data_IF_298416117588
#
_entry.id   IF_298416117588
#
_cell.length_a   1.000
_cell.length_b   1.000
_cell.length_c   1.000
_cell.angle_alpha   90.00
_cell.angle_beta   90.00
_cell.angle_gamma   90.00
#
_symmetry.space_group_name_H-M   'P 1'
#
loop_
_entity.id
_entity.type
_entity.pdbx_description
1 polymer ?
#
# COMPACT_ATOMS: atom_id res chain seq x y z
N UNK A 1 32.44 19.11 -34.59
CA UNK A 1 32.39 17.91 -33.56
C UNK A 1 31.99 18.68 -32.49
N UNK A 2 30.79 18.50 -32.07
CA UNK A 2 30.19 19.35 -30.57
C UNK A 2 30.72 18.23 -29.95
N UNK A 3 31.84 18.01 -28.88
CA UNK A 3 32.14 17.57 -27.79
C UNK A 3 30.73 17.08 -26.76
N UNK A 4 30.76 16.06 -26.24
CA UNK A 4 29.95 15.76 -25.62
C UNK A 4 29.79 16.87 -24.26
N UNK A 5 28.38 17.48 -23.70
CA UNK A 5 28.86 18.47 -22.61
C UNK A 5 29.01 18.40 -21.33
N UNK A 6 29.25 17.14 -21.30
CA UNK A 6 29.27 16.46 -19.95
C UNK A 6 28.83 17.12 -18.70
N UNK A 7 27.35 17.58 -18.94
CA UNK A 7 26.29 17.83 -18.42
C UNK A 7 26.01 16.81 -17.38
N UNK A 8 26.20 17.55 -16.35
CA UNK A 8 25.91 16.81 -14.48
C UNK A 8 24.49 16.69 -14.17
N UNK A 9 23.76 15.47 -14.36
CA UNK A 9 22.18 15.01 -13.86
C UNK A 9 22.18 14.88 -12.12
N UNK A 10 21.22 14.70 -11.64
CA UNK A 10 21.08 14.50 -10.70
C UNK A 10 19.84 13.50 -10.78
N UNK A 11 19.80 12.50 -10.12
CA UNK A 11 19.15 11.44 -10.63
C UNK A 11 19.06 10.71 -9.31
N UNK A 12 17.28 10.39 -9.13
CA UNK A 12 16.90 9.70 -8.15
C UNK A 12 16.53 8.41 -9.12
N UNK A 13 16.94 6.99 -7.59
CA UNK A 13 16.41 5.75 -8.19
C UNK A 13 15.38 5.55 -8.65
N UNK A 14 14.67 5.00 -9.32
CA UNK A 14 13.43 4.33 -9.48
C UNK A 14 13.02 3.07 -8.79
N UNK A 15 11.70 2.93 -8.75
CA UNK A 15 11.33 1.95 -7.69
C UNK A 15 11.75 1.88 -6.60
N UNK A 16 12.47 2.75 -5.64
CA UNK A 16 13.11 2.83 -4.27
C UNK A 16 12.90 3.62 -3.54
N UNK A 17 12.96 3.89 -2.21
CA UNK A 17 13.27 4.85 -1.11
C UNK A 17 14.08 4.71 -0.34
N UNK A 18 15.29 5.36 -0.27
CA UNK A 18 16.88 4.71 1.37
C UNK A 18 16.06 6.14 1.85
N UNK A 19 16.88 5.87 3.11
CA UNK A 19 16.65 6.35 4.53
C UNK A 19 17.22 7.44 4.12
N UNK A 20 17.01 8.71 4.30
CA UNK A 20 17.62 10.11 4.28
C UNK A 20 18.57 10.52 5.11
N UNK A 21 20.05 10.92 4.78
CA UNK A 21 21.08 11.38 5.41
C UNK A 21 20.51 12.73 6.03
N UNK A 22 19.86 13.58 5.85
CA UNK A 22 18.93 14.68 5.92
C UNK A 22 17.91 14.65 6.24
N UNK A 23 17.20 14.38 7.13
CA UNK A 23 15.55 14.48 7.52
C UNK A 23 14.91 15.72 8.42
N UNK A 24 13.95 16.24 7.80
CA UNK A 24 13.31 16.95 9.03
C UNK A 24 14.13 18.21 9.35
N UNK A 25 13.34 19.27 9.94
CA UNK A 25 14.17 20.39 10.70
C UNK A 25 15.12 20.10 11.74
N UNK A 26 15.04 19.37 12.09
CA UNK A 26 15.80 18.98 12.98
C UNK A 26 17.42 18.19 12.51
N UNK A 27 17.76 17.91 10.90
CA UNK A 27 18.89 17.29 10.55
C UNK A 27 19.21 16.38 10.81
N UNK A 28 18.67 15.35 11.41
CA UNK A 28 19.28 13.83 11.77
C UNK A 28 18.50 13.24 11.01
N UNK A 29 19.97 12.47 10.18
CA UNK A 29 19.88 11.20 9.38
C UNK A 29 18.71 9.95 10.06
N UNK A 30 18.11 9.48 8.97
CA UNK A 30 17.59 8.34 8.84
C UNK A 30 18.03 7.53 9.38
N UNK A 31 17.69 5.79 10.10
CA UNK A 31 18.51 4.96 10.85
C UNK A 31 18.66 4.00 9.24
N UNK A 32 20.17 3.93 9.17
CA UNK A 32 20.79 3.03 7.96
C UNK A 32 21.27 4.07 6.86
N UNK A 33 20.90 5.29 7.37
CA UNK A 33 21.26 6.38 5.97
C UNK A 33 22.56 6.05 5.28
N UNK A 34 23.71 6.81 6.19
CA UNK A 34 24.74 6.87 6.21
C UNK A 34 25.76 5.12 5.80
N UNK A 35 25.26 4.02 6.32
CA UNK A 35 25.49 2.90 5.65
C UNK A 35 24.86 3.02 4.15
N UNK A 36 23.82 2.93 4.27
CA UNK A 36 23.06 3.31 2.72
C UNK A 36 23.53 3.91 1.71
N UNK A 37 24.36 5.29 2.14
CA UNK A 37 25.41 6.54 1.25
C UNK A 37 26.14 5.71 1.20
N UNK A 38 27.21 4.79 1.83
CA UNK A 38 28.28 3.73 1.80
C UNK A 38 28.21 3.03 0.79
N UNK A 39 27.10 2.11 1.20
CA UNK A 39 26.71 0.75 0.00
C UNK A 39 27.01 1.65 -1.04
N UNK A 40 26.58 1.95 -1.66
CA UNK A 40 25.97 2.70 -2.82
C UNK A 40 27.81 3.59 -3.49
N UNK A 41 28.05 4.26 -2.35
CA UNK A 41 29.41 5.13 -2.92
C UNK A 41 30.75 3.83 -2.95
N UNK A 42 30.41 2.73 -2.43
CA UNK A 42 31.43 2.06 -2.58
C UNK A 42 31.62 0.85 -4.07
N UNK A 43 30.07 0.94 -4.08
CA UNK A 43 29.70 0.36 -5.54
C UNK A 43 30.03 1.10 -7.05
N UNK A 44 29.37 2.33 -7.01
CA UNK A 44 29.76 3.55 -8.07
C UNK A 44 30.01 4.42 -8.09
N UNK A 45 31.33 4.53 -6.80
CA UNK A 45 31.71 5.81 -7.18
C UNK A 45 33.23 5.95 -7.95
N UNK A 46 33.02 6.90 -8.99
CA UNK A 46 34.23 6.63 -10.26
C UNK A 46 33.79 5.46 -11.35
N UNK A 47 33.13 4.80 -11.35
CA UNK A 47 32.83 3.86 -11.90
C UNK A 47 31.53 3.74 -13.34
N UNK A 48 32.29 3.61 -14.20
CA UNK A 48 31.58 3.47 -15.63
C UNK A 48 29.67 2.39 -15.67
N UNK A 49 28.40 3.13 -15.15
CA UNK A 49 27.10 3.01 -15.41
C UNK A 49 26.64 3.47 -16.40
N UNK A 50 25.33 2.45 -17.07
CA UNK A 50 24.14 2.73 -17.51
C UNK A 50 23.35 2.90 -16.93
N UNK A 51 22.62 4.61 -17.13
CA UNK A 51 21.69 5.11 -16.90
C UNK A 51 20.92 5.09 -17.46
N UNK A 52 19.15 4.49 -16.87
CA UNK A 52 18.12 4.63 -17.92
C UNK A 52 17.00 4.93 -17.19
N UNK A 53 16.53 6.71 -18.10
CA UNK A 53 15.59 7.72 -17.47
C UNK A 53 14.62 7.34 -18.14
N UNK A 54 13.32 7.55 -17.21
CA UNK A 54 12.28 6.52 -17.20
C UNK A 54 10.97 7.62 -17.01
N UNK A 55 11.26 9.06 -15.74
CA UNK A 55 10.47 9.92 -15.83
C UNK A 55 10.87 11.13 -15.04
N UNK A 56 10.43 11.74 -14.34
CA UNK A 56 10.67 13.43 -14.10
C UNK A 56 9.49 13.54 -12.46
N UNK A 57 10.37 13.89 -11.59
CA UNK A 57 9.88 14.20 -10.31
C UNK A 57 10.36 15.09 -9.97
N UNK A 58 9.46 16.48 -9.24
CA UNK A 58 9.84 17.56 -8.70
C UNK A 58 10.92 17.99 -8.96
N UNK A 59 11.31 18.18 -10.58
CA UNK A 59 12.59 18.56 -11.63
C UNK A 59 13.49 17.96 -11.12
N UNK A 60 13.48 16.45 -10.63
CA UNK A 60 14.66 15.40 -10.56
C UNK A 60 14.32 14.43 -11.63
N UNK A 61 15.23 13.90 -12.33
CA UNK A 61 15.36 12.50 -13.54
C UNK A 61 15.05 11.71 -12.64
N UNK A 62 14.00 10.70 -12.75
CA UNK A 62 13.78 9.16 -12.29
C UNK A 62 14.37 8.14 -13.20
N UNK A 63 14.92 7.24 -12.85
CA UNK A 63 15.60 6.23 -13.57
C UNK A 63 16.89 4.90 -12.70
N UNK A 64 16.42 4.30 -13.93
CA UNK A 64 17.30 2.91 -13.14
C UNK A 64 19.31 3.14 -14.10
N UNK A 65 19.97 2.51 -12.47
CA UNK A 65 21.20 2.56 -12.60
C UNK A 65 21.59 1.30 -12.60
N UNK A 66 22.19 1.33 -13.54
CA UNK A 66 22.97 -0.69 -14.52
C UNK A 66 24.30 -0.44 -14.15
N UNK A 67 24.56 -1.28 -13.40
CA UNK A 67 26.49 -1.35 -13.09
C UNK A 67 26.55 -3.09 -13.71
N UNK A 68 27.73 -3.39 -14.70
CA UNK A 68 27.88 -5.02 -14.93
C UNK A 68 27.55 -5.68 -14.16
N UNK A 69 27.60 -5.65 -12.80
CA UNK A 69 27.07 -6.70 -11.42
C UNK A 69 25.13 -6.26 -11.55
N UNK A 70 24.73 -5.72 -11.87
CA UNK A 70 22.89 -5.58 -12.04
C UNK A 70 22.89 -4.02 -11.48
N UNK A 71 21.54 -4.11 -11.38
CA UNK A 71 20.78 -2.43 -10.78
C UNK A 71 21.46 -2.63 -9.47
N UNK A 72 21.58 -1.22 -9.05
CA UNK A 72 21.74 -1.30 -7.80
C UNK A 72 20.59 -0.94 -6.88
N UNK A 73 19.12 -0.56 -7.45
CA UNK A 73 17.98 -0.02 -6.33
C UNK A 73 17.91 -1.64 -6.11
N UNK A 74 18.32 -2.75 -6.84
CA UNK A 74 17.70 -4.23 -6.48
C UNK A 74 18.33 -4.79 -5.47
N UNK A 75 19.93 -4.61 -5.62
CA UNK A 75 20.99 -4.60 -4.58
C UNK A 75 20.40 -3.65 -3.06
N UNK A 76 20.54 -2.29 -3.25
CA UNK A 76 19.87 -1.64 -1.57
C UNK A 76 18.74 -2.20 -1.06
N UNK A 77 17.55 -3.01 -1.80
CA UNK A 77 16.60 -3.60 -1.79
C UNK A 77 16.93 -5.21 -0.55
N UNK A 78 17.81 -5.64 -1.69
CA UNK A 78 18.16 -7.30 -1.37
C UNK A 78 18.86 -6.90 0.37
N UNK A 79 19.72 -6.02 0.36
CA UNK A 79 20.57 -6.19 1.75
C UNK A 79 19.81 -4.99 2.65
N UNK A 80 18.02 -4.70 2.13
CA UNK A 80 17.58 -3.94 3.00
C UNK A 80 17.65 -2.62 3.92
N UNK A 81 17.89 -2.17 2.56
CA UNK A 81 18.92 -0.06 2.96
C UNK A 81 17.76 0.00 2.09
N UNK A 82 17.33 -0.28 1.28
CA UNK A 82 16.11 1.07 0.76
C UNK A 82 14.72 -0.20 1.06
N UNK A 83 13.13 0.96 0.72
CA UNK A 83 12.04 0.21 0.59
C UNK A 83 11.38 0.49 -1.22
N UNK A 84 10.40 -0.85 -1.04
CA UNK A 84 9.80 -0.64 -2.90
C UNK A 84 8.81 0.62 -2.53
N UNK A 85 8.84 1.48 -3.57
CA UNK A 85 8.13 2.61 -3.55
C UNK A 85 6.88 2.31 -5.12
N UNK A 86 5.59 2.29 -5.05
CA UNK A 86 4.99 1.79 -5.81
C UNK A 86 4.38 2.82 -7.21
N UNK A 87 4.42 3.89 -7.08
CA UNK A 87 4.49 5.16 -8.09
C UNK A 87 5.55 4.98 -9.14
N UNK A 88 6.55 4.60 -8.66
CA UNK A 88 7.71 4.62 -9.41
C UNK A 88 8.28 3.26 -9.88
N UNK A 89 8.19 2.42 -9.01
CA UNK A 89 8.42 0.62 -9.25
C UNK A 89 7.97 -0.16 -10.66
N UNK A 90 6.79 0.52 -11.14
CA UNK A 90 6.44 -0.11 -12.56
C UNK A 90 6.97 1.15 -13.50
N UNK A 91 7.84 1.88 -13.28
CA UNK A 91 9.01 2.91 -14.50
C UNK A 91 9.90 1.60 -14.82
N UNK A 92 10.80 0.89 -13.21
CA UNK A 92 11.91 0.41 -13.41
C UNK A 92 12.23 -0.32 -14.50
N UNK A 93 13.08 -0.17 -15.21
CA UNK A 93 14.13 -1.11 -16.37
C UNK A 93 14.02 -2.47 -15.62
N UNK A 94 14.17 -3.72 -15.74
CA UNK A 94 13.41 -4.65 -15.25
C UNK A 94 12.19 -5.10 -14.42
N UNK A 95 11.61 -4.66 -14.63
CA UNK A 95 10.50 -4.54 -13.62
C UNK A 95 10.36 -4.73 -12.19
N UNK A 96 8.82 -4.61 -11.72
CA UNK A 96 8.63 -4.50 -10.39
C UNK A 96 8.93 -5.42 -9.33
N UNK A 97 8.60 -6.90 -9.86
CA UNK A 97 8.83 -8.58 -9.52
C UNK A 97 10.09 -8.32 -9.05
N UNK A 98 11.48 -8.11 -9.89
CA UNK A 98 12.69 -8.33 -9.02
C UNK A 98 13.09 -7.31 -8.20
N UNK A 99 12.58 -6.10 -7.44
CA UNK A 99 12.67 -5.66 -7.10
C UNK A 99 11.89 -5.86 -5.11
N UNK A 100 10.42 -6.13 -5.43
CA UNK A 100 9.59 -7.20 -4.59
C UNK A 100 10.31 -8.23 -4.09
N UNK A 101 10.69 -9.05 -4.80
CA UNK A 101 11.20 -10.11 -4.70
C UNK A 101 12.59 -9.52 -3.61
N UNK A 102 13.69 -8.65 -4.20
CA UNK A 102 14.98 -8.20 -3.18
C UNK A 102 14.54 -7.83 -2.10
N UNK A 103 12.89 -7.02 -1.86
CA UNK A 103 12.48 -6.28 -0.68
C UNK A 103 11.90 -7.79 -0.19
N UNK A 104 11.63 -8.30 -0.57
CA UNK A 104 10.74 -10.14 0.38
C UNK A 104 11.98 -10.81 1.19
N UNK A 105 13.51 -10.93 0.20
CA UNK A 105 14.42 -11.28 1.24
C UNK A 105 15.08 -10.27 1.95
N UNK A 106 15.01 -9.38 2.21
CA UNK A 106 15.58 -8.68 2.98
C UNK A 106 14.55 -8.60 4.31
N UNK A 107 13.44 -8.59 4.12
CA UNK A 107 11.90 -9.01 4.98
C UNK A 107 12.31 -10.50 6.25
N UNK A 108 12.54 -11.39 5.14
CA UNK A 108 12.71 -12.66 5.43
C UNK A 108 14.06 -12.48 6.40
N UNK A 109 14.67 -11.99 6.08
CA UNK A 109 15.83 -12.34 6.77
C UNK A 109 16.38 -11.23 7.86
N UNK A 110 15.16 -10.44 7.72
CA UNK A 110 14.74 -9.08 9.08
C UNK A 110 16.49 -8.42 9.06
N UNK A 111 16.48 -7.60 7.54
CA UNK A 111 17.86 -7.21 7.34
C UNK A 111 17.49 -5.71 7.68
N UNK A 112 18.51 -5.06 8.60
CA UNK A 112 18.27 -3.32 8.42
C UNK A 112 17.18 -2.64 8.63
N UNK A 113 16.70 -1.91 7.94
CA UNK A 113 15.52 -1.10 7.94
C UNK A 113 13.88 -2.30 8.52
N UNK A 114 14.70 -3.78 8.61
CA UNK A 114 13.68 -4.91 8.52
C UNK A 114 13.65 -5.65 9.73
N UNK A 115 14.62 -5.26 10.54
CA UNK A 115 15.30 -5.90 11.42
C UNK A 115 14.24 -5.97 12.53
N UNK A 116 12.77 -5.15 13.07
CA UNK A 116 11.93 -4.93 13.68
C UNK A 116 10.54 -5.27 12.56
N UNK A 117 10.39 -5.89 11.93
CA UNK A 117 9.80 -6.03 10.59
C UNK A 117 8.83 -7.29 11.67
N UNK A 118 6.96 -6.80 11.18
CA UNK A 118 6.79 -8.30 11.60
C UNK A 118 5.96 -8.27 10.45
N UNK A 119 4.77 -9.08 9.65
CA UNK A 119 4.19 -9.29 8.89
C UNK A 119 3.01 -8.89 9.25
N UNK A 120 2.19 -8.44 8.07
CA UNK A 120 1.11 -8.11 8.77
C UNK A 120 0.15 -9.21 8.59
N UNK A 121 -0.76 -9.02 9.77
CA UNK A 121 -1.52 -10.51 10.24
C UNK A 121 -2.33 -10.88 8.38
N UNK A 122 -2.77 -9.95 7.85
CA UNK A 122 -2.63 -10.88 6.89
C UNK A 122 -2.09 -10.96 5.59
N UNK A 123 -0.63 -11.33 5.27
CA UNK A 123 -0.12 -12.14 4.94
C UNK A 123 0.25 -13.25 5.55
N UNK A 124 0.14 -13.26 6.88
CA UNK A 124 0.14 -14.51 7.14
C UNK A 124 -1.53 -15.61 6.84
N UNK A 125 -2.16 -15.21 6.22
CA UNK A 125 -3.52 -15.56 5.99
C UNK A 125 -3.05 -16.52 4.77
N UNK A 126 -3.88 -18.44 4.50
CA UNK A 126 -3.48 -18.70 4.08
C UNK A 126 -4.97 -19.68 3.48
N UNK A 127 -4.93 -19.97 2.14
CA UNK A 127 -6.32 -20.27 1.34
C UNK A 127 -7.58 -19.93 2.03
N UNK A 128 -8.65 -20.59 2.80
CA UNK A 128 -9.95 -20.01 2.52
C UNK A 128 -10.03 -18.73 4.21
N UNK A 129 -8.51 -18.78 4.64
CA UNK A 129 -8.51 -17.39 5.69
C UNK A 129 -7.88 -15.85 4.32
N UNK A 130 -7.59 -16.52 3.66
CA UNK A 130 -7.07 -15.06 2.74
C UNK A 130 -8.22 -14.62 1.40
N UNK A 131 -8.49 -15.98 1.21
CA UNK A 131 -9.96 -15.41 0.31
C UNK A 131 -11.04 -16.91 0.04
N UNK A 132 -12.12 -16.63 -0.24
CA UNK A 132 -13.63 -17.35 0.25
C UNK A 132 -14.52 -16.58 -0.35
N UNK A 133 -14.96 -17.57 -0.81
CA UNK A 133 -16.90 -17.65 -1.44
C UNK A 133 -17.74 -17.79 -0.24
N UNK A 134 -18.70 -16.32 -0.24
CA UNK A 134 -19.92 -16.99 0.85
C UNK A 134 -21.08 -15.99 0.31
N UNK A 135 -22.17 -16.50 1.41
CA UNK A 135 -23.54 -15.15 1.08
C UNK A 135 -23.78 -14.29 1.65
N UNK A 136 -23.74 -12.97 1.41
CA UNK A 136 -24.06 -12.01 2.27
C UNK A 136 -25.12 -12.21 3.03
N UNK A 137 -25.35 -11.93 3.85
CA UNK A 137 -26.76 -12.04 4.70
C UNK A 137 -27.24 -11.05 5.27
N UNK A 138 -26.27 -10.07 5.77
CA UNK A 138 -26.22 -8.59 6.50
C UNK A 138 -25.49 -7.31 5.77
N UNK A 139 -26.14 -6.27 5.51
CA UNK A 139 -24.97 -5.28 5.42
C UNK A 139 -25.53 -4.34 6.84
N UNK A 140 -24.42 -4.28 7.29
CA UNK A 140 -24.08 -3.34 8.75
C UNK A 140 -24.13 -2.27 8.74
N UNK A 141 -23.77 -1.61 7.82
CA UNK A 141 -23.26 -0.29 7.43
C UNK A 141 -22.51 -0.38 6.28
N UNK A 142 -22.45 1.26 5.75
CA UNK A 142 -21.90 1.24 4.84
C UNK A 142 -20.96 0.55 4.13
N UNK A 143 -19.76 0.05 4.86
CA UNK A 143 -18.73 -0.47 4.35
C UNK A 143 -18.74 -1.76 5.37
N UNK A 144 -19.62 -2.22 6.49
CA UNK A 144 -19.77 -3.48 6.94
C UNK A 144 -20.57 -4.46 6.38
N UNK A 145 -20.20 -5.56 6.55
CA UNK A 145 -21.19 -6.60 6.20
C UNK A 145 -21.03 -8.06 6.88
N UNK A 146 -21.62 -8.72 6.81
CA UNK A 146 -21.67 -10.18 7.40
C UNK A 146 -21.73 -11.26 5.92
N UNK A 147 -21.17 -12.19 5.64
CA UNK A 147 -20.52 -13.00 4.77
C UNK A 147 -20.67 -14.74 5.35
N UNK A 148 -21.85 -15.64 4.82
CA UNK A 148 -21.70 -16.53 5.24
C UNK A 148 -21.48 -17.45 4.69
N UNK A 149 -20.09 -18.36 5.04
CA UNK A 149 -19.68 -19.21 4.34
C UNK A 149 -19.94 -20.24 3.68
N UNK A 150 -19.62 -21.54 2.95
CA UNK A 150 -20.34 -22.81 2.77
C UNK A 150 -20.22 -23.58 4.28
N UNK A 151 -19.11 -23.30 4.95
CA UNK A 151 -19.43 -24.40 6.49
C UNK A 151 -20.44 -23.74 7.11
N UNK A 152 -21.21 -23.10 6.90
CA UNK A 152 -22.46 -22.34 7.82
C UNK A 152 -21.77 -21.20 9.18
N UNK A 153 -20.67 -20.95 8.74
CA UNK A 153 -20.27 -19.60 9.66
C UNK A 153 -19.81 -18.12 9.25
N UNK A 154 -20.34 -17.65 10.14
CA UNK A 154 -20.86 -16.09 9.54
C UNK A 154 -19.58 -15.11 9.84
N UNK A 155 -18.80 -14.45 9.05
CA UNK A 155 -17.28 -13.37 9.40
C UNK A 155 -18.39 -12.11 8.90
N UNK A 156 -18.03 -11.01 10.01
CA UNK A 156 -17.80 -10.00 9.63
C UNK A 156 -16.97 -9.10 8.73
N UNK A 157 -16.71 -8.94 7.55
CA UNK A 157 -15.77 -8.44 6.82
C UNK A 157 -16.38 -6.62 7.02
N UNK A 158 -14.99 -5.75 6.25
CA UNK A 158 -15.34 -3.91 5.95
C UNK A 158 -15.11 -4.14 4.70
N UNK A 159 -15.05 -3.39 3.78
CA UNK A 159 -14.71 -3.14 2.53
C UNK A 159 -12.92 -2.41 2.68
N UNK A 160 -12.36 -2.91 1.91
CA UNK A 160 -10.73 -2.23 1.93
C UNK A 160 -10.76 -0.78 1.36
N UNK A 161 -10.08 -0.06 1.54
CA UNK A 161 -9.64 1.01 0.85
C UNK A 161 -11.15 2.48 0.41
N UNK A 162 -11.52 2.04 1.01
CA UNK A 162 -13.02 2.82 0.84
C UNK A 162 -13.53 3.67 2.70
N UNK A 163 -14.00 5.01 2.64
CA UNK A 163 -14.41 5.31 3.46
C UNK A 163 -15.76 6.39 2.98
N UNK A 164 -16.70 6.09 4.44
CA UNK A 164 -17.60 7.16 3.72
C UNK A 164 -17.31 8.62 3.77
N UNK A 165 -17.53 10.09 2.92
CA UNK A 165 -17.55 11.31 2.80
C UNK A 165 -18.04 11.32 4.51
N UNK A 166 -16.83 12.58 4.59
CA UNK A 166 -17.42 13.04 5.82
C UNK A 166 -17.99 14.80 5.58
N UNK A 167 -18.82 15.36 6.56
CA UNK A 167 -19.04 16.75 6.44
C UNK A 167 -17.67 17.53 6.88
N UNK A 168 -16.84 18.00 6.12
CA UNK A 168 -15.91 18.96 7.03
C UNK A 168 -14.68 18.29 7.62
N UNK A 169 -13.63 18.62 7.29
CA UNK A 169 -12.59 18.58 8.48
C UNK A 169 -12.38 18.44 9.79
N UNK A 170 -13.67 18.20 10.09
CA UNK A 170 -13.45 18.04 11.50
C UNK A 170 -12.54 16.73 12.00
N UNK A 171 -11.20 17.44 12.57
CA UNK A 171 -10.81 16.66 13.11
C UNK A 171 -11.33 15.32 14.22
N UNK A 172 -11.29 14.10 14.39
CA UNK A 172 -11.67 13.31 14.94
C UNK A 172 -11.49 13.58 16.46
N UNK A 173 -12.93 13.81 16.99
CA UNK A 173 -13.66 14.34 18.61
C UNK A 173 -12.97 13.39 18.58
N UNK A 174 -12.14 12.81 20.01
CA UNK A 174 -12.53 12.11 21.01
C UNK A 174 -13.89 11.82 21.59
N UNK A 175 -14.54 10.66 21.60
CA UNK A 175 -15.87 10.46 22.10
C UNK A 175 -17.13 10.92 21.76
N UNK A 176 -17.00 10.56 20.25
CA UNK A 176 -18.34 10.69 19.42
C UNK A 176 -18.99 9.55 19.40
N UNK A 177 -20.10 9.87 20.35
CA UNK A 177 -21.32 8.50 20.57
C UNK A 177 -21.57 8.24 19.00
N UNK A 178 -22.29 6.79 18.49
CA UNK A 178 -22.75 6.48 17.99
C UNK A 178 -23.44 7.30 16.90
N UNK A 179 -23.41 7.61 15.70
CA UNK A 179 -24.32 8.70 15.27
C UNK A 179 -25.24 8.17 13.98
N UNK A 180 -26.49 8.07 14.48
CA UNK A 180 -27.64 7.42 14.08
C UNK A 180 -27.40 7.84 12.06
N UNK A 181 -27.81 6.50 12.19
CA UNK A 181 -27.86 6.00 9.69
C UNK A 181 -28.45 7.53 9.20
N UNK A 182 -28.87 8.81 10.08
CA UNK A 182 -29.94 9.22 9.11
C UNK A 182 -28.93 10.89 8.87
N UNK A 183 -27.61 11.00 10.32
CA UNK A 183 -27.40 11.81 10.63
C UNK A 183 -25.96 11.96 9.95
N UNK A 184 -25.45 10.77 9.29
CA UNK A 184 -24.57 10.88 8.32
C UNK A 184 -24.66 10.87 6.86
N UNK A 185 -24.48 11.90 5.91
CA UNK A 185 -24.28 12.54 4.83
C UNK A 185 -24.02 10.84 4.14
N UNK A 186 -25.06 10.31 3.12
CA UNK A 186 -24.75 9.31 1.86
C UNK A 186 -24.88 8.29 2.95
N UNK A 187 -24.46 8.40 3.85
CA UNK A 187 -25.01 6.92 4.85
C UNK A 187 -26.02 5.78 4.45
N UNK A 188 -27.06 6.02 4.72
CA UNK A 188 -28.58 5.48 3.99
C UNK A 188 -28.52 5.35 2.99
N UNK A 189 -27.71 5.63 1.82
CA UNK A 189 -27.50 5.72 0.55
C UNK A 189 -27.13 4.80 0.09
N UNK A 190 -25.63 4.48 0.47
CA UNK A 190 -24.37 3.79 0.72
C UNK A 190 -25.08 2.45 1.26
N UNK A 191 -25.52 2.23 2.79
CA UNK A 191 -26.09 1.24 2.71
C UNK A 191 -27.07 0.61 2.26
N UNK A 192 -27.81 1.37 1.63
CA UNK A 192 -29.38 0.74 0.69
C UNK A 192 -28.96 0.48 -0.26
N UNK A 193 -27.71 1.03 -1.19
CA UNK A 193 -27.13 0.37 -2.47
C UNK A 193 -26.41 -0.92 -2.28
N UNK A 194 -26.04 -1.12 -1.01
CA UNK A 194 -24.96 -2.54 -0.56
C UNK A 194 -26.10 -3.58 -0.50
N UNK A 195 -27.47 -2.99 0.58
CA UNK A 195 -28.67 -3.67 0.21
C UNK A 195 -29.14 -4.54 -0.68
N UNK A 196 -29.92 -3.68 -1.49
CA UNK A 196 -30.03 -3.63 -3.07
C UNK A 196 -28.98 -4.91 -3.74
N UNK A 197 -27.75 -4.62 -3.63
CA UNK A 197 -27.07 -5.38 -4.99
C UNK A 197 -26.41 -6.90 -4.12
N UNK A 198 -26.46 -6.62 -2.46
CA UNK A 198 -25.44 -7.85 -2.17
C UNK A 198 -26.78 -8.68 -1.34
N UNK A 199 -27.45 -8.56 -0.39
CA UNK A 199 -28.63 -9.06 0.20
C UNK A 199 -28.77 -10.49 -0.16
N UNK A 200 -28.40 -11.56 -0.16
CA UNK A 200 -28.76 -12.73 -0.70
C UNK A 200 -27.93 -13.75 -2.18
N UNK A 201 -27.01 -12.78 -2.26
CA UNK A 201 -25.95 -12.96 -3.72
C UNK A 201 -24.66 -14.11 -2.46
N UNK A 202 -24.01 -14.58 -3.85
CA UNK A 202 -22.70 -15.01 -3.39
C UNK A 202 -21.39 -14.09 -3.94
N UNK A 203 -20.90 -14.02 -3.08
CA UNK A 203 -19.81 -12.80 -3.20
C UNK A 203 -18.33 -13.54 -3.14
N UNK A 204 -17.13 -13.20 -4.05
CA UNK A 204 -15.61 -13.67 -3.50
C UNK A 204 -15.18 -12.80 -3.12
N UNK A 205 -14.69 -12.49 -1.39
CA UNK A 205 -13.74 -11.59 -0.72
C UNK A 205 -12.67 -12.28 -0.30
N UNK A 206 -11.75 -11.47 -0.53
CA UNK A 206 -10.10 -11.40 -0.51
C UNK A 206 -10.06 -10.32 0.23
N UNK A 207 -9.40 -10.98 1.64
CA UNK A 207 -8.86 -10.10 2.82
C UNK A 207 -7.57 -9.47 2.41
N UNK A 208 -7.40 -8.55 2.36
CA UNK A 208 -6.48 -7.20 1.70
C UNK A 208 -5.25 -7.30 2.92
N UNK A 209 -5.85 -6.62 4.06
CA UNK A 209 -5.13 -6.25 5.57
C UNK A 209 -6.41 -6.68 6.22
N UNK A 210 -5.79 -6.37 7.61
CA UNK A 210 -6.25 -6.66 8.87
C UNK A 210 -6.13 -5.16 10.05
N UNK A 211 -6.68 -4.25 10.28
CA UNK A 211 -6.62 -3.49 11.23
C UNK A 211 -6.53 -4.09 12.64
N UNK A 212 -5.92 -3.95 13.09
CA UNK A 212 -5.64 -4.40 15.00
C UNK A 212 -6.49 -3.87 15.65
N UNK A 213 -6.75 -5.00 16.50
CA UNK A 213 -7.79 -3.54 17.98
C UNK A 213 -6.84 -2.61 18.32
N UNK A 214 -7.71 -1.47 18.42
CA UNK A 214 -7.55 -0.41 19.63
C UNK A 214 -7.77 -0.38 20.54
N UNK A 215 -7.47 0.86 21.38
CA UNK A 215 -8.68 1.12 22.62
C UNK A 215 -9.55 1.52 21.86
N UNK A 216 -10.11 2.34 20.62
CA UNK A 216 -11.18 2.73 20.51
C UNK A 216 -12.10 2.39 19.35
N UNK A 217 -11.70 1.05 18.60
CA UNK A 217 -12.05 0.32 18.06
C UNK A 217 -11.81 -1.55 17.62
N UNK A 218 -12.36 -2.07 17.34
CA UNK A 218 -12.23 -3.55 17.35
C UNK A 218 -11.30 -3.77 16.30
N UNK A 219 -10.77 -5.16 15.92
CA UNK A 219 -10.40 -6.03 15.15
C UNK A 219 -11.13 -5.40 14.09
N UNK A 220 -10.43 -5.08 12.74
CA UNK A 220 -11.34 -4.87 11.21
C UNK A 220 -10.38 -6.04 9.97
N UNK A 221 -11.15 -6.84 10.03
CA UNK A 221 -10.63 -7.98 8.76
C UNK A 221 -11.64 -6.89 7.42
N UNK A 222 -10.48 -6.38 6.90
CA UNK A 222 -10.51 -5.54 5.58
C UNK A 222 -10.29 -6.14 4.36
N UNK A 223 -11.82 -6.23 3.02
CA UNK A 223 -11.26 -6.87 2.05
C UNK A 223 -12.20 -6.49 0.71
N UNK A 224 -11.80 -6.95 -0.32
CA UNK A 224 -11.84 -6.65 -1.10
C UNK A 224 -12.88 -7.85 -1.51
N UNK A 225 -14.30 -7.33 -1.96
CA UNK A 225 -15.50 -8.02 -2.37
C UNK A 225 -16.14 -7.76 -3.96
N UNK A 226 -16.08 -8.91 -4.17
CA UNK A 226 -16.62 -9.09 -5.96
C UNK A 226 -17.95 -9.90 -6.11
N UNK A 227 -18.93 -9.63 -6.75
CA UNK A 227 -20.07 -10.08 -7.42
C UNK A 227 -19.73 -10.23 -8.96
N UNK A 228 -19.38 -11.46 -9.60
CA UNK A 228 -18.57 -11.84 -10.61
C UNK A 228 -17.50 -10.98 -11.02
N UNK A 229 -17.43 -10.18 -11.63
CA UNK A 229 -16.11 -9.04 -12.47
C UNK A 229 -16.41 -8.16 -11.78
N UNK A 230 -17.61 -7.20 -10.67
CA UNK A 230 -17.87 -6.44 -10.42
C UNK A 230 -16.95 -6.50 -8.77
N UNK A 231 -16.09 -5.19 -8.27
CA UNK A 231 -15.71 -4.55 -7.62
C UNK A 231 -16.54 -3.44 -7.13
N UNK A 232 -16.86 -4.00 -5.60
CA UNK A 232 -18.17 -3.53 -4.63
C UNK A 232 -17.58 -1.98 -4.39
N UNK A 233 -16.63 -1.91 -4.18
CA UNK A 233 -16.09 -0.65 -3.20
C UNK A 233 -16.10 0.51 -4.67
N UNK A 234 -15.05 0.18 -5.94
CA UNK A 234 -15.31 0.97 -6.82
C UNK A 234 -16.80 1.42 -7.20
N UNK A 235 -17.51 0.62 -7.41
CA UNK A 235 -19.18 0.80 -7.64
C UNK A 235 -20.51 1.25 -6.85
N UNK A 236 -18.84 1.72 -5.53
CA UNK A 236 -19.84 2.74 -4.76
C UNK A 236 -18.71 4.03 -4.67
N UNK A 237 -17.87 4.48 -4.76
CA UNK A 237 -17.23 5.37 -5.31
C UNK A 237 -17.42 6.19 -6.77
N UNK A 238 -17.59 5.13 -7.91
CA UNK A 238 -18.29 5.63 -9.03
C UNK A 238 -19.83 6.07 -8.91
N UNK A 239 -20.55 5.94 -7.69
CA UNK A 239 -21.35 6.67 -7.29
C UNK A 239 -21.78 7.59 -6.77
N UNK A 240 -20.50 8.26 -6.18
CA UNK A 240 -20.03 9.47 -5.59
C UNK A 240 -20.59 8.59 -3.67
N UNK A 241 -20.90 7.72 -3.40
CA UNK A 241 -21.31 7.17 -2.39
C UNK A 241 -19.82 7.13 -1.27
N UNK A 242 -19.12 6.87 -1.72
CA UNK A 242 -17.79 6.82 -0.82
C UNK A 242 -16.76 7.59 -1.27
N UNK A 243 -15.53 7.86 -0.41
CA UNK A 243 -14.16 8.28 -1.44
C UNK A 243 -12.88 7.16 -0.89
N UNK A 244 -11.98 7.55 -1.70
CA UNK A 244 -10.96 6.53 -1.53
C UNK A 244 -10.09 6.84 -0.61
N UNK A 245 -9.75 5.64 0.40
CA UNK A 245 -8.89 6.26 1.43
C UNK A 245 -7.60 6.04 0.70
N UNK A 246 -6.37 7.40 1.24
CA UNK A 246 -4.86 7.99 0.59
C UNK A 246 -3.76 6.82 1.88
N UNK A 247 -3.82 5.55 1.20
CA UNK A 247 -3.03 4.87 2.12
C UNK A 247 -1.52 5.67 2.07
N UNK A 248 -0.87 5.80 2.99
CA UNK A 248 0.29 6.90 2.88
C UNK A 248 1.23 5.55 1.97
N UNK A 249 2.27 6.53 1.54
CA UNK A 249 3.58 5.52 0.80
C UNK A 249 4.18 4.37 1.35
N UNK A 250 4.27 4.31 2.82
CA UNK A 250 5.05 3.41 3.55
C UNK A 250 3.77 2.57 4.48
N UNK A 251 2.58 2.49 3.86
CA UNK A 251 1.34 1.67 4.30
C UNK A 251 0.92 0.73 3.69
N UNK A 252 1.77 -0.64 4.21
CA UNK A 252 1.36 -2.33 3.85
C UNK A 252 -0.40 -2.21 3.67
N UNK A 253 -0.99 -1.57 4.15
CA UNK A 253 -2.71 -1.80 4.42
C UNK A 253 -3.26 -1.19 2.87
N UNK A 254 -2.83 -1.65 1.89
CA UNK A 254 -3.24 -0.77 1.06
C UNK A 254 -3.87 -1.90 0.05
#
# INVERSE_FOLDING_TARGET
MLLPSFEYITLQLSGVRAPATRAGTDGKAEAFAEEAKYFVEQRLLQQDVQVVLESISNQNLVGSVIHPKGNIAESLLREGYAKCVDWSIGLCTGGAERLRAAEKQAKDKKLRLWRSYQPSAASALTGDKKSFTGKVVEIVMSDAMVVRKADGSEVKIHLASVRLPRDSDEKPSVGRQFRPLYDVPFMFQAREFLRKRLIGKNVSVTVDYIQPKSEQFPEKTCCTVKVGELNIAEALILKGLSKVVRHRSDDENR
#
